data_IF_679011664293
#
_entry.id   IF_679011664293
#
_cell.length_a   1.000
_cell.length_b   1.000
_cell.length_c   1.000
_cell.angle_alpha   90.00
_cell.angle_beta   90.00
_cell.angle_gamma   90.00
#
_symmetry.space_group_name_H-M   'P 1'
#
loop_
_entity.id
_entity.type
_entity.pdbx_description
1 polymer ?
#
# COMPACT_ATOMS: atom_id res chain seq x y z
N UNK A 1 19.49 15.98 22.49
CA UNK A 1 18.84 16.28 20.73
C UNK A 1 17.91 16.04 20.38
N UNK A 2 16.71 16.03 21.60
CA UNK A 2 15.97 16.00 21.76
C UNK A 2 14.34 15.20 20.51
N UNK A 3 15.03 14.90 19.84
CA UNK A 3 14.33 14.01 18.62
C UNK A 3 14.88 12.82 18.51
N UNK A 4 14.31 11.80 17.98
CA UNK A 4 14.57 10.64 17.52
C UNK A 4 15.22 10.43 16.19
N UNK A 5 16.70 10.20 16.08
CA UNK A 5 17.30 9.77 14.64
C UNK A 5 17.49 8.07 14.82
N UNK A 6 17.48 7.75 13.19
CA UNK A 6 17.91 6.72 12.92
C UNK A 6 19.45 6.32 12.66
N UNK A 7 20.18 5.34 13.54
CA UNK A 7 21.35 4.87 12.43
C UNK A 7 21.48 4.67 11.57
N UNK A 8 22.46 4.85 10.73
CA UNK A 8 22.42 4.52 8.82
C UNK A 8 22.08 2.70 8.76
N UNK A 9 21.95 2.16 7.67
CA UNK A 9 21.73 0.92 7.51
C UNK A 9 22.97 1.11 6.30
N UNK A 10 24.04 -0.20 6.46
CA UNK A 10 24.73 -0.20 5.24
C UNK A 10 26.18 -1.03 5.75
N UNK A 11 27.45 -1.38 4.76
CA UNK A 11 28.43 -1.75 4.84
C UNK A 11 29.23 -1.23 5.81
N UNK A 12 29.35 -0.47 6.49
CA UNK A 12 29.96 0.14 7.67
C UNK A 12 29.91 -0.52 8.81
N UNK A 13 30.66 -0.02 9.91
CA UNK A 13 30.29 -0.64 10.92
C UNK A 13 29.57 -0.92 11.42
N UNK A 14 28.57 -2.52 11.39
CA UNK A 14 27.52 -2.88 12.12
C UNK A 14 27.39 -2.34 13.74
N UNK A 15 28.18 -2.25 14.48
CA UNK A 15 28.55 -1.98 15.97
C UNK A 15 27.98 -0.39 15.97
N UNK A 16 28.21 0.20 15.23
CA UNK A 16 27.42 1.62 15.24
C UNK A 16 26.03 2.04 13.95
N UNK A 17 26.52 1.38 12.93
CA UNK A 17 25.63 1.48 11.88
C UNK A 17 24.43 0.54 12.13
N UNK A 18 24.04 0.33 12.91
CA UNK A 18 22.55 -0.70 13.17
C UNK A 18 21.58 -0.80 13.12
N UNK A 19 21.12 0.21 12.25
CA UNK A 19 19.65 0.75 12.02
C UNK A 19 19.04 1.30 13.44
N UNK A 20 19.22 1.43 14.34
CA UNK A 20 18.80 1.47 15.76
C UNK A 20 18.02 2.88 15.85
N UNK A 21 17.24 2.99 16.70
CA UNK A 21 16.16 4.30 16.89
C UNK A 21 16.93 5.32 18.16
N UNK A 22 17.81 6.17 17.85
CA UNK A 22 18.40 6.35 19.24
C UNK A 22 17.60 7.49 19.32
N UNK A 23 17.56 8.63 20.97
CA UNK A 23 17.06 9.64 20.89
C UNK A 23 18.70 10.54 21.65
N UNK A 24 19.78 9.60 22.03
CA UNK A 24 20.50 10.36 22.23
C UNK A 24 21.70 9.14 21.50
N UNK A 25 23.09 10.07 21.57
CA UNK A 25 24.26 8.87 21.12
C UNK A 25 25.52 9.63 22.37
N UNK A 26 26.57 8.39 22.53
CA UNK A 26 27.84 8.93 23.14
C UNK A 26 29.15 8.91 21.67
N UNK A 27 29.66 10.06 22.10
CA UNK A 27 30.97 10.13 21.19
C UNK A 27 32.04 10.28 21.94
N UNK A 28 33.36 9.70 21.35
CA UNK A 28 34.78 9.58 22.48
C UNK A 28 35.03 11.21 21.83
N UNK A 29 36.05 11.58 22.15
CA UNK A 29 36.79 12.91 21.73
C UNK A 29 37.14 12.38 20.57
N UNK A 30 37.11 13.01 19.47
CA UNK A 30 37.85 13.29 18.03
C UNK A 30 36.92 12.12 17.52
N UNK A 31 35.82 11.57 17.42
CA UNK A 31 34.92 11.15 16.55
C UNK A 31 33.46 12.09 16.30
N UNK A 32 33.33 11.80 14.92
CA UNK A 32 31.81 12.93 14.65
C UNK A 32 30.69 11.74 13.75
N UNK A 33 30.12 12.05 14.07
CA UNK A 33 28.18 11.22 13.89
C UNK A 33 27.76 12.20 12.44
N UNK A 34 27.87 11.46 10.81
CA UNK A 34 27.56 12.00 10.18
C UNK A 34 25.72 11.58 9.60
N UNK A 35 24.70 12.62 10.42
CA UNK A 35 23.46 11.68 10.70
C UNK A 35 22.97 12.59 9.06
N UNK A 36 22.68 11.73 8.69
CA UNK A 36 21.73 11.56 6.66
C UNK A 36 20.59 12.09 7.39
N UNK A 37 20.18 13.01 6.78
CA UNK A 37 18.78 13.86 6.40
C UNK A 37 18.19 12.64 5.05
N UNK A 38 17.50 11.16 5.39
CA UNK A 38 17.17 10.75 4.60
C UNK A 38 15.86 11.18 3.87
N UNK A 39 16.35 12.03 2.61
CA UNK A 39 15.44 11.53 1.68
C UNK A 39 15.17 10.50 0.33
N UNK A 40 14.23 9.66 1.66
CA UNK A 40 14.24 8.51 1.17
C UNK A 40 13.17 8.65 0.24
N UNK A 41 12.76 8.33 -0.94
CA UNK A 41 11.80 8.01 -2.17
C UNK A 41 11.71 6.54 -1.64
N UNK A 42 10.35 6.66 -2.02
CA UNK A 42 9.48 5.23 -1.44
C UNK A 42 9.33 4.86 -2.49
N UNK A 43 10.01 3.58 -3.00
CA UNK A 43 10.18 3.35 -4.29
C UNK A 43 8.90 1.39 -4.36
N UNK A 44 8.44 1.35 -5.43
CA UNK A 44 7.51 -0.33 -5.10
C UNK A 44 6.14 0.01 -4.55
N UNK A 45 5.94 1.16 -4.30
CA UNK A 45 4.93 1.73 -3.13
C UNK A 45 3.85 2.71 -3.73
N UNK A 46 2.81 2.57 -4.00
CA UNK A 46 1.48 3.48 -4.63
C UNK A 46 1.38 4.68 -3.08
N UNK A 47 1.92 5.86 -3.47
CA UNK A 47 1.92 6.67 -2.36
C UNK A 47 1.16 7.67 -2.99
N UNK A 48 -0.13 8.40 -2.05
CA UNK A 48 -0.41 9.93 -1.89
C UNK A 48 0.14 11.10 -1.97
N UNK A 49 0.42 11.87 -2.88
CA UNK A 49 1.31 12.53 -2.53
C UNK A 49 1.18 13.86 -1.56
N UNK A 50 2.24 13.78 -0.51
CA UNK A 50 1.32 14.69 0.48
C UNK A 50 1.49 13.79 1.96
N UNK A 51 1.20 12.54 1.88
CA UNK A 51 1.06 11.79 3.01
C UNK A 51 1.88 11.74 4.21
N UNK A 52 1.70 11.33 4.94
CA UNK A 52 2.49 10.94 6.10
C UNK A 52 2.21 9.26 6.12
N UNK A 53 3.64 8.87 5.92
CA UNK A 53 4.26 7.52 6.26
C UNK A 53 4.56 7.31 7.36
N UNK A 54 3.95 6.12 8.04
CA UNK A 54 4.69 5.15 9.54
C UNK A 54 5.03 3.90 9.37
N UNK A 55 6.34 3.31 9.73
CA UNK A 55 7.25 2.19 9.06
C UNK A 55 6.95 1.20 10.69
N UNK A 56 5.86 0.02 10.63
CA UNK A 56 5.50 -0.49 11.74
C UNK A 56 5.61 -2.38 11.78
N UNK A 57 5.96 -2.84 12.97
CA UNK A 57 5.72 -4.47 12.94
C UNK A 57 4.33 -5.00 12.87
N UNK A 58 4.03 -6.13 12.80
CA UNK A 58 3.07 -6.49 13.10
C UNK A 58 2.08 -6.06 14.22
N UNK A 59 3.40 -6.51 15.62
CA UNK A 59 2.97 -6.25 16.90
C UNK A 59 2.93 -4.91 17.13
N UNK A 60 3.08 -3.86 16.36
CA UNK A 60 2.64 -2.86 16.50
C UNK A 60 4.19 -1.50 16.53
N UNK A 61 4.95 -2.37 17.05
CA UNK A 61 6.44 -1.57 17.17
C UNK A 61 6.52 -0.98 15.83
N UNK A 62 7.56 0.23 15.91
CA UNK A 62 8.29 1.05 14.78
C UNK A 62 9.33 0.11 14.74
N UNK A 63 9.10 0.38 13.23
CA UNK A 63 10.47 0.11 12.40
C UNK A 63 11.45 1.13 12.11
N UNK A 64 11.00 2.00 11.63
CA UNK A 64 12.01 3.55 11.36
C UNK A 64 10.93 4.63 11.73
N UNK A 65 11.61 6.02 11.37
CA UNK A 65 10.87 7.29 11.56
C UNK A 65 10.20 6.99 10.53
N UNK A 66 9.38 7.69 10.65
CA UNK A 66 7.74 8.51 9.76
C UNK A 66 8.44 9.43 8.66
N UNK A 67 7.73 10.10 7.40
CA UNK A 67 8.21 11.20 7.16
C UNK A 67 6.95 11.55 6.16
N UNK A 68 7.00 12.94 5.14
CA UNK A 68 6.30 13.35 4.56
C UNK A 68 6.58 12.92 2.74
N UNK A 69 5.66 12.08 2.15
CA UNK A 69 6.33 11.36 1.12
C UNK A 69 5.41 12.34 0.23
N UNK A 70 6.38 12.87 -1.04
CA UNK A 70 5.92 13.16 -2.30
C UNK A 70 6.79 13.52 -3.27
N UNK A 71 6.49 13.54 -4.36
CA UNK A 71 6.90 14.11 -5.66
C UNK A 71 6.41 15.26 -6.45
N UNK A 72 7.73 16.21 -6.09
CA UNK A 72 8.02 17.50 -6.90
C UNK A 72 7.15 17.76 -7.88
N UNK A 73 7.13 17.08 -9.10
CA UNK A 73 6.64 17.09 -10.21
C UNK A 73 5.21 16.79 -10.24
N UNK A 74 4.57 16.25 -9.17
CA UNK A 74 2.90 16.20 -8.91
C UNK A 74 2.19 16.58 -8.09
N UNK A 75 0.92 16.68 -8.49
CA UNK A 75 0.22 17.53 -7.43
C UNK A 75 0.15 16.76 -6.32
N UNK A 76 -0.14 17.69 -4.94
CA UNK A 76 -0.62 17.23 -3.86
C UNK A 76 -1.62 16.70 -4.08
N UNK A 77 -2.34 15.31 -3.64
CA UNK A 77 -3.49 14.39 -3.41
C UNK A 77 -3.34 13.40 -4.91
N UNK A 78 -2.72 13.58 -5.59
CA UNK A 78 -2.80 12.65 -6.42
C UNK A 78 -1.90 10.96 -6.26
N UNK A 79 -2.56 10.17 -5.89
CA UNK A 79 -1.39 9.04 -6.58
C UNK A 79 -0.49 8.79 -7.12
N UNK A 80 0.68 8.35 -6.73
CA UNK A 80 2.31 7.89 -7.48
C UNK A 80 2.74 7.18 -7.01
N UNK A 81 3.22 6.65 -8.08
CA UNK A 81 4.72 5.36 -7.72
C UNK A 81 5.35 5.12 -8.33
N UNK A 82 6.72 5.12 -8.02
CA UNK A 82 7.77 4.66 -9.22
C UNK A 82 7.68 3.22 -8.84
N UNK A 83 7.78 2.66 -10.19
CA UNK A 83 7.95 1.23 -10.00
C UNK A 83 8.11 0.47 -11.65
N UNK A 84 8.52 -0.84 -11.66
CA UNK A 84 9.25 -1.23 -13.08
C UNK A 84 7.98 -1.64 -13.63
N UNK A 85 7.46 -1.13 -14.76
CA UNK A 85 6.15 -1.79 -15.30
C UNK A 85 6.52 -2.93 -15.91
N UNK A 86 7.65 -2.85 -17.20
CA UNK A 86 7.93 -3.84 -18.34
C UNK A 86 9.19 -4.55 -17.54
N UNK A 87 9.52 -4.68 -16.45
CA UNK A 87 10.65 -5.92 -15.96
C UNK A 87 11.99 -5.11 -16.53
N UNK A 88 12.09 -4.50 -17.10
CA UNK A 88 13.76 -4.02 -17.43
C UNK A 88 14.62 -3.58 -16.34
N UNK A 89 14.21 -3.40 -14.95
CA UNK A 89 15.29 -3.10 -14.42
C UNK A 89 14.51 -2.27 -13.80
N UNK A 90 14.30 -0.79 -15.04
CA UNK A 90 14.02 0.80 -14.67
C UNK A 90 12.55 1.24 -14.02
N UNK A 91 12.73 2.57 -13.18
CA UNK A 91 11.07 2.60 -12.52
C UNK A 91 10.52 3.79 -13.64
N UNK A 92 9.59 3.43 -13.96
CA UNK A 92 8.39 4.43 -14.73
C UNK A 92 7.77 4.79 -13.48
N UNK A 93 7.36 6.50 -14.02
CA UNK A 93 6.44 7.12 -13.26
C UNK A 93 5.17 6.84 -13.42
N UNK A 94 4.38 6.26 -12.33
CA UNK A 94 2.80 5.89 -12.70
C UNK A 94 2.22 6.80 -11.67
N UNK A 95 1.51 7.37 -12.49
CA UNK A 95 0.49 8.92 -11.37
C UNK A 95 -1.62 8.90 -11.97
N UNK A 96 -1.94 8.61 -10.84
CA UNK A 96 -3.17 9.40 -10.60
C UNK A 96 -3.89 10.48 -10.24
N UNK A 97 -4.05 11.30 -11.39
CA UNK A 97 -4.80 12.52 -11.11
C UNK A 97 -6.46 12.73 -11.24
N UNK A 98 -6.92 12.34 -10.16
CA UNK A 98 -8.32 12.09 -9.62
C UNK A 98 -8.83 11.04 -10.36
N UNK A 99 -9.44 11.10 -12.05
CA UNK A 99 -9.67 10.03 -12.05
C UNK A 99 -9.38 9.47 -13.73
N UNK A 100 -8.03 10.16 -13.56
CA UNK A 100 -7.00 9.72 -14.89
C UNK A 100 -5.91 9.46 -14.46
N UNK A 101 -5.17 8.04 -15.48
CA UNK A 101 -4.00 7.55 -15.55
C UNK A 101 -3.36 8.42 -16.45
N UNK A 102 -2.13 8.34 -16.02
CA UNK A 102 -0.52 8.47 -17.07
C UNK A 102 0.49 7.32 -16.60
N UNK A 103 1.25 7.66 -17.04
CA UNK A 103 2.55 6.99 -16.77
C UNK A 103 3.85 7.65 -17.66
N UNK A 104 5.25 7.56 -17.54
CA UNK A 104 5.83 8.35 -18.12
C UNK A 104 7.50 6.95 -17.85
N UNK A 105 7.96 6.68 -18.79
CA UNK A 105 9.11 6.06 -18.95
C UNK A 105 10.44 6.65 -18.40
N UNK A 106 11.54 5.68 -17.91
CA UNK A 106 12.27 6.34 -16.93
C UNK A 106 13.19 7.79 -17.65
N UNK A 107 13.01 7.42 -19.17
CA UNK A 107 13.52 8.45 -20.21
C UNK A 107 13.12 9.59 -20.35
N UNK A 108 11.56 9.87 -19.92
CA UNK A 108 10.32 11.05 -19.51
C UNK A 108 9.74 10.50 -20.85
N UNK A 109 9.84 9.63 -21.83
CA UNK A 109 8.64 9.57 -23.22
C UNK A 109 7.25 8.86 -22.52
N UNK A 110 6.27 9.51 -23.06
CA UNK A 110 4.95 8.97 -22.52
C UNK A 110 4.90 7.18 -22.60
N UNK A 111 4.40 7.02 -21.40
CA UNK A 111 4.10 5.51 -21.55
C UNK A 111 2.65 4.88 -21.50
N UNK A 112 1.78 5.63 -20.37
CA UNK A 112 0.37 5.71 -20.79
C UNK A 112 -0.27 7.49 -20.83
N UNK A 113 -0.21 7.92 -21.92
CA UNK A 113 -0.98 9.05 -22.50
C UNK A 113 -1.79 9.88 -21.46
N UNK A 114 -3.32 9.07 -21.95
CA UNK A 114 -4.06 9.43 -21.06
C UNK A 114 -5.21 8.29 -20.55
N UNK A 115 -5.86 7.71 -19.58
CA UNK A 115 -6.66 6.80 -18.95
C UNK A 115 -7.64 7.15 -18.45
N UNK A 116 -8.89 7.31 -18.79
CA UNK A 116 -10.13 7.17 -18.15
C UNK A 116 -10.77 6.21 -17.43
N UNK A 117 -10.13 5.21 -16.52
CA UNK A 117 -11.21 3.74 -16.47
C UNK A 117 -12.98 3.81 -16.42
N UNK A 118 -13.22 5.02 -16.03
CA UNK A 118 -14.28 5.30 -16.02
C UNK A 118 -15.27 6.15 -16.58
N UNK A 119 -14.72 6.18 -17.73
CA UNK A 119 -15.20 7.78 -18.73
C UNK A 119 -14.16 8.94 -18.21
N UNK A 120 -14.58 9.80 -19.21
CA UNK A 120 -13.76 11.48 -18.71
C UNK A 120 -15.40 12.32 -17.79
N UNK A 121 -16.56 11.64 -17.39
CA UNK A 121 -17.21 12.23 -16.83
C UNK A 121 -17.26 11.57 -15.51
N UNK A 122 -16.97 10.70 -15.27
CA UNK A 122 -16.72 10.21 -13.87
C UNK A 122 -16.05 11.13 -12.89
N UNK A 123 -16.81 11.10 -11.87
CA UNK A 123 -16.21 12.24 -10.59
C UNK A 123 -15.32 11.94 -9.53
N UNK A 124 -15.74 10.37 -9.19
CA UNK A 124 -14.76 9.67 -7.97
C UNK A 124 -13.45 9.65 -8.58
N UNK A 125 -12.78 9.17 -7.04
CA UNK A 125 -11.14 9.38 -7.28
C UNK A 125 -11.01 7.80 -7.76
N UNK A 126 -9.68 7.29 -8.08
CA UNK A 126 -9.64 6.13 -8.40
C UNK A 126 -8.71 5.37 -7.05
N UNK A 127 -8.96 3.99 -7.10
CA UNK A 127 -7.43 3.26 -6.47
C UNK A 127 -7.31 2.24 -7.60
N UNK A 128 -5.93 2.35 -7.09
CA UNK A 128 -4.86 1.23 -8.04
C UNK A 128 -4.43 -0.14 -7.36
N UNK A 129 -3.91 -0.84 -8.13
CA UNK A 129 -3.16 -1.66 -7.62
C UNK A 129 -2.21 -1.99 -8.60
N UNK A 130 -0.97 -2.03 -8.43
CA UNK A 130 -0.21 -2.57 -9.42
C UNK A 130 0.84 -3.80 -9.27
N UNK A 131 0.50 -4.65 -10.51
CA UNK A 131 1.67 -5.81 -9.93
C UNK A 131 1.20 -6.88 -10.79
N UNK A 132 2.79 -7.90 -11.27
CA UNK A 132 2.26 -9.46 -11.81
C UNK A 132 1.89 -9.97 -10.82
N UNK A 133 0.57 -10.58 -11.74
CA UNK A 133 -0.98 -11.50 -11.01
C UNK A 133 -0.47 -12.37 -11.59
N UNK A 134 -0.40 -13.05 -12.79
CA UNK A 134 0.15 -14.34 -13.42
C UNK A 134 1.29 -14.53 -13.86
N UNK A 135 2.68 -13.86 -12.84
CA UNK A 135 3.59 -14.30 -13.19
C UNK A 135 4.41 -14.13 -14.43
N UNK A 136 4.14 -13.54 -15.77
CA UNK A 136 4.38 -13.24 -16.51
C UNK A 136 5.31 -12.33 -16.87
N UNK A 137 6.01 -12.07 -15.90
CA UNK A 137 6.95 -11.06 -15.92
C UNK A 137 6.81 -9.40 -16.31
N UNK A 138 4.84 -9.44 -16.64
CA UNK A 138 4.53 -7.94 -17.00
C UNK A 138 4.01 -7.23 -15.79
N UNK A 139 3.55 -6.63 -15.46
CA UNK A 139 2.69 -5.82 -14.26
C UNK A 139 1.57 -5.61 -14.95
N UNK A 140 0.12 -5.74 -14.22
CA UNK A 140 -0.99 -5.40 -14.51
C UNK A 140 -1.51 -4.30 -13.63
N UNK A 141 -2.66 -3.69 -14.06
CA UNK A 141 -2.90 -2.39 -13.70
C UNK A 141 -4.31 -2.41 -12.99
N UNK A 142 -4.75 -2.87 -12.14
CA UNK A 142 -6.45 -3.17 -11.40
C UNK A 142 -6.54 -1.27 -10.86
N UNK A 143 -7.80 -0.87 -11.44
CA UNK A 143 -8.34 0.23 -10.92
C UNK A 143 -9.81 -0.17 -10.36
N UNK A 144 -9.92 0.07 -9.39
CA UNK A 144 -11.49 0.27 -8.85
C UNK A 144 -11.65 1.80 -8.57
N UNK A 145 -13.02 1.75 -9.03
CA UNK A 145 -13.87 3.01 -8.41
C UNK A 145 -13.65 3.56 -7.18
N UNK A 146 -14.19 4.72 -6.81
CA UNK A 146 -14.77 5.23 -5.42
C UNK A 146 -15.95 4.64 -5.16
N UNK A 147 -16.20 4.67 -3.60
CA UNK A 147 -17.67 4.87 -3.01
C UNK A 147 -18.85 5.62 -3.57
N UNK A 148 -20.11 5.15 -3.86
CA UNK A 148 -21.22 5.77 -4.65
C UNK A 148 -20.96 5.24 -6.03
N UNK A 149 -20.53 4.61 -6.74
CA UNK A 149 -20.74 3.87 -8.07
C UNK A 149 -20.69 2.57 -7.79
N UNK A 150 -21.61 2.30 -8.49
CA UNK A 150 -22.00 0.88 -8.87
C UNK A 150 -21.16 0.49 -10.03
N UNK A 151 -19.55 0.54 -10.21
CA UNK A 151 -18.79 0.41 -11.24
C UNK A 151 -17.79 -0.71 -10.74
N UNK A 152 -17.34 -1.36 -11.85
CA UNK A 152 -16.79 -2.90 -11.78
C UNK A 152 -15.00 -2.68 -11.51
N UNK A 153 -14.50 -3.03 -10.84
CA UNK A 153 -12.91 -3.17 -10.63
C UNK A 153 -12.54 -3.66 -12.32
N UNK A 154 -11.65 -2.92 -12.86
CA UNK A 154 -11.06 -3.06 -14.76
C UNK A 154 -9.70 -3.27 -14.19
N UNK A 155 -9.43 -4.06 -15.39
CA UNK A 155 -7.83 -4.13 -15.74
C UNK A 155 -7.30 -3.80 -16.75
N UNK A 156 -6.24 -3.48 -16.36
CA UNK A 156 -5.22 -2.97 -17.57
C UNK A 156 -3.72 -3.64 -17.87
N UNK A 157 -3.31 -3.62 -19.31
CA UNK A 157 -2.06 -3.79 -19.47
C UNK A 157 -1.05 -2.85 -18.97
N UNK A 158 0.16 -2.98 -18.97
CA UNK A 158 0.91 -2.00 -18.54
C UNK A 158 1.21 -0.78 -19.41
N UNK A 159 0.43 -0.69 -20.65
CA UNK A 159 0.45 0.14 -21.68
C UNK A 159 -1.39 1.22 -21.72
N UNK A 160 -1.64 0.69 -20.64
CA UNK A 160 -3.11 0.88 -20.30
C UNK A 160 -4.56 0.89 -21.59
N UNK A 161 -3.91 -0.69 -22.24
CA UNK A 161 -5.22 -1.19 -22.75
C UNK A 161 -6.11 -2.13 -21.80
N UNK A 162 -7.25 -2.22 -22.32
CA UNK A 162 -8.11 -3.00 -21.17
C UNK A 162 -7.62 -4.46 -21.78
N UNK A 163 -7.31 -5.35 -20.46
CA UNK A 163 -6.68 -6.54 -20.37
C UNK A 163 -8.09 -7.59 -19.97
N UNK A 164 -8.74 -7.43 -19.00
CA UNK A 164 -9.87 -8.35 -18.39
C UNK A 164 -11.23 -7.75 -18.79
N UNK A 165 -11.67 -8.53 -18.54
CA UNK A 165 -13.58 -8.44 -18.73
C UNK A 165 -13.90 -7.45 -17.64
N UNK A 166 -14.87 -6.96 -17.04
CA UNK A 166 -15.55 -5.70 -16.08
C UNK A 166 -15.89 -7.19 -14.48
N UNK A 167 -14.99 -6.50 -13.68
CA UNK A 167 -15.18 -7.65 -12.39
C UNK A 167 -15.73 -7.18 -11.40
N UNK A 168 -17.08 -7.72 -10.82
CA UNK A 168 -17.68 -6.97 -9.50
C UNK A 168 -17.57 -8.20 -8.26
N UNK A 169 -16.63 -8.79 -7.89
CA UNK A 169 -16.29 -8.82 -6.52
C UNK A 169 -17.16 -9.38 -5.53
N UNK A 170 -17.97 -7.82 -5.29
CA UNK A 170 -19.14 -8.25 -4.64
C UNK A 170 -20.42 -7.65 -5.06
N UNK A 171 -20.30 -8.08 -6.27
CA UNK A 171 -21.68 -7.92 -7.28
C UNK A 171 -21.97 -6.33 -7.82
N UNK A 172 -22.53 -6.90 -9.08
CA UNK A 172 -22.98 -5.28 -9.89
C UNK A 172 -23.79 -4.47 -9.25
N UNK A 173 -24.49 -4.74 -7.89
CA UNK A 173 -25.21 -3.55 -7.48
C UNK A 173 -24.32 -2.74 -6.16
N UNK A 174 -23.01 -3.14 -5.87
CA UNK A 174 -22.04 -3.02 -4.84
C UNK A 174 -21.56 -1.64 -5.03
N UNK A 175 -21.46 -0.69 -4.30
CA UNK A 175 -21.42 0.87 -3.94
C UNK A 175 -20.45 1.15 -3.43
N UNK A 176 -19.79 0.12 -2.70
CA UNK A 176 -18.90 0.65 -1.41
C UNK A 176 -17.61 1.53 -1.75
N UNK A 177 -17.16 1.22 -2.82
CA UNK A 177 -15.53 1.14 -3.13
C UNK A 177 -14.80 0.18 -2.92
N UNK A 178 -13.59 0.15 -3.40
CA UNK A 178 -12.81 -1.16 -3.49
C UNK A 178 -11.36 -0.81 -2.81
N UNK A 179 -11.04 -1.87 -1.70
CA UNK A 179 -9.10 -1.28 -1.63
C UNK A 179 -8.75 -2.70 -2.28
N UNK A 180 -7.81 -2.99 -2.74
CA UNK A 180 -7.06 -3.95 -3.31
C UNK A 180 -5.33 -4.39 -2.66
N UNK A 181 -5.15 -5.32 -2.69
CA UNK A 181 -3.69 -6.12 -2.62
C UNK A 181 -3.38 -7.25 -3.70
N UNK A 182 -2.05 -7.51 -3.80
CA UNK A 182 -1.70 -8.79 -4.39
C UNK A 182 -0.86 -9.95 -3.27
N UNK A 183 -1.84 -10.79 -2.85
CA UNK A 183 -0.85 -11.71 -2.13
C UNK A 183 -0.58 -13.31 -2.87
N UNK A 184 0.65 -13.23 -1.59
CA UNK A 184 0.88 -14.82 -2.32
C UNK A 184 0.87 -16.03 -1.20
N UNK A 185 -0.48 -16.32 -1.33
CA UNK A 185 -0.80 -17.46 -0.13
C UNK A 185 -0.40 -18.56 -0.63
N UNK A 186 0.12 -19.24 -1.82
CA UNK A 186 0.74 -20.44 -1.76
C UNK A 186 1.92 -20.77 -2.49
N UNK A 187 2.73 -21.18 -2.89
CA UNK A 187 3.57 -21.49 -3.59
C UNK A 187 3.29 -21.40 -5.01
N UNK A 188 2.07 -21.55 -5.53
CA UNK A 188 1.25 -21.15 -6.72
C UNK A 188 2.59 -19.86 -7.53
N UNK A 189 2.65 -20.61 -8.92
CA UNK A 189 2.91 -19.30 -9.96
C UNK A 189 2.44 -17.81 -10.24
N UNK A 190 1.26 -17.68 -9.41
CA UNK A 190 0.23 -16.97 -9.35
C UNK A 190 -0.29 -16.00 -8.32
N UNK A 191 -0.41 -14.90 -8.43
CA UNK A 191 -0.56 -14.15 -6.99
C UNK A 191 -2.35 -14.24 -6.73
N UNK A 192 -2.96 -13.72 -5.86
CA UNK A 192 -3.60 -14.31 -5.30
C UNK A 192 -4.16 -12.57 -5.31
N UNK A 193 -5.89 -12.30 -5.62
CA UNK A 193 -6.35 -10.50 -5.53
C UNK A 193 -7.05 -10.93 -3.87
N UNK A 194 -6.30 -9.87 -3.40
CA UNK A 194 -7.73 -9.35 -1.87
C UNK A 194 -8.10 -8.07 -2.09
N UNK A 195 -9.04 -8.27 -1.80
CA UNK A 195 -10.32 -7.09 -1.86
C UNK A 195 -11.08 -6.84 -0.60
N UNK A 196 -10.32 -5.62 0.00
CA UNK A 196 -11.31 -4.57 0.87
C UNK A 196 -12.82 -4.25 0.96
N UNK A 197 -13.71 -4.55 1.19
CA UNK A 197 -15.04 -3.73 1.39
C UNK A 197 -15.00 -2.05 1.26
N UNK A 198 -15.26 -1.20 0.98
CA UNK A 198 -15.53 0.25 1.74
C UNK A 198 -16.69 0.06 1.98
N UNK A 199 -16.86 1.77 1.99
CA UNK A 199 -17.86 2.31 2.83
C UNK A 199 -19.32 1.81 2.77
N UNK A 200 -19.87 2.08 4.13
CA UNK A 200 -21.70 1.53 3.70
C UNK A 200 -21.90 0.30 3.90
N UNK A 201 -20.99 -0.59 4.09
CA UNK A 201 -21.39 -1.81 3.88
C UNK A 201 -20.59 -2.80 5.04
N UNK A 202 -20.97 -4.03 5.59
CA UNK A 202 -20.09 -4.22 6.18
C UNK A 202 -18.46 -5.03 6.12
N UNK A 203 -17.54 -4.75 6.98
CA UNK A 203 -16.39 -4.67 6.80
C UNK A 203 -15.61 -5.94 6.02
N UNK A 204 -15.95 -6.41 4.82
CA UNK A 204 -15.27 -8.10 4.63
C UNK A 204 -13.95 -7.39 3.71
N UNK A 205 -13.33 -8.66 4.11
CA UNK A 205 -12.08 -9.00 3.07
C UNK A 205 -12.38 -10.33 2.36
N UNK A 206 -12.49 -10.28 0.76
CA UNK A 206 -12.32 -11.33 -0.32
C UNK A 206 -11.09 -11.42 -1.00
N UNK A 207 -10.57 -13.18 -0.55
CA UNK A 207 -9.71 -13.45 -1.22
C UNK A 207 -10.36 -14.21 -2.92
N UNK A 208 -9.82 -13.90 -3.85
CA UNK A 208 -9.71 -14.26 -5.33
C UNK A 208 -8.55 -15.02 -6.01
N UNK A 209 -8.66 -15.78 -6.89
CA UNK A 209 -7.69 -16.21 -7.84
C UNK A 209 -7.45 -15.02 -8.80
N UNK A 210 -6.03 -15.21 -9.68
CA UNK A 210 -6.08 -13.72 -10.88
C UNK A 210 -7.29 -14.19 -11.96
N UNK A 211 -8.01 -15.78 -12.07
CA UNK A 211 -8.88 -15.92 -12.27
C UNK A 211 -10.45 -15.40 -12.43
N UNK A 212 -10.46 -14.82 -10.94
CA UNK A 212 -11.91 -14.08 -10.08
C UNK A 212 -12.74 -15.01 -9.74
N UNK A 213 -11.99 -16.32 -9.53
CA UNK A 213 -12.41 -17.35 -9.04
C UNK A 213 -12.46 -16.96 -7.45
N UNK A 214 -13.46 -17.17 -6.59
CA UNK A 214 -13.49 -17.20 -5.34
C UNK A 214 -13.00 -18.03 -3.96
N UNK A 215 -11.61 -17.42 -3.53
CA UNK A 215 -11.39 -18.19 -2.65
C UNK A 215 -11.90 -18.41 -0.95
N UNK A 216 -11.82 -17.32 -0.32
CA UNK A 216 -12.21 -17.28 0.97
C UNK A 216 -12.51 -15.57 1.16
N UNK A 217 -13.85 -15.58 2.64
CA UNK A 217 -14.09 -14.26 2.48
C UNK A 217 -14.22 -13.91 4.56
N UNK A 218 -14.21 -13.12 5.13
CA UNK A 218 -14.30 -12.88 6.31
C UNK A 218 -14.77 -11.22 6.71
N UNK A 219 -14.96 -10.96 8.02
CA UNK A 219 -15.79 -9.55 8.33
C UNK A 219 -13.95 -9.26 9.31
N UNK A 220 -12.80 -8.47 8.36
CA UNK A 220 -11.98 -8.07 9.34
C UNK A 220 -12.29 -7.18 10.47
N UNK A 221 -13.83 -6.25 10.41
CA UNK A 221 -14.14 -5.67 11.65
C UNK A 221 -15.17 -5.95 12.20
N UNK A 222 -15.94 -5.45 13.40
CA UNK A 222 -17.21 -5.61 13.77
C UNK A 222 -18.52 -5.44 12.66
N UNK A 223 -19.56 -6.48 12.40
CA UNK A 223 -20.26 -6.42 11.82
C UNK A 223 -21.11 -5.21 11.21
N UNK A 224 -21.15 -4.17 12.90
CA UNK A 224 -22.02 -2.50 12.63
C UNK A 224 -20.87 -1.61 12.45
N UNK A 225 -19.46 -1.47 12.10
CA UNK A 225 -18.46 -0.71 11.81
C UNK A 225 -18.62 -1.00 9.86
N UNK A 226 -18.91 0.41 9.57
CA UNK A 226 -19.84 0.58 7.89
C UNK A 226 -18.12 1.23 7.39
N UNK A 227 -17.02 1.83 7.97
CA UNK A 227 -15.55 2.38 7.22
C UNK A 227 -15.57 2.04 6.55
N UNK A 228 -15.30 0.68 5.73
CA UNK A 228 -14.63 0.02 5.11
C UNK A 228 -12.91 -0.29 5.48
N UNK A 229 -12.44 -1.12 4.89
CA UNK A 229 -10.98 -1.89 4.96
C UNK A 229 -10.35 -1.68 3.94
N UNK A 230 -9.44 -1.04 4.78
CA UNK A 230 -7.90 -1.04 3.41
C UNK A 230 -7.28 -2.07 3.76
N UNK A 231 -6.70 -3.33 2.48
CA UNK A 231 -6.57 -4.16 2.58
C UNK A 231 -4.82 -4.21 2.01
N UNK A 232 -3.22 -4.59 2.74
CA UNK A 232 -2.39 -4.82 1.92
C UNK A 232 -1.84 -6.75 2.27
N UNK A 233 -0.97 -6.94 1.41
CA UNK A 233 -0.48 -8.28 1.75
C UNK A 233 1.04 -8.08 1.78
N UNK A 234 1.48 -9.20 2.44
CA UNK A 234 3.05 -9.52 2.75
C UNK A 234 3.55 -10.39 3.25
N UNK A 235 4.34 -11.13 3.52
CA UNK A 235 5.13 -12.11 4.44
C UNK A 235 5.96 -11.34 5.63
N UNK A 236 4.99 -10.95 6.57
CA UNK A 236 5.24 -9.71 7.67
C UNK A 236 5.89 -10.46 9.00
N UNK A 237 5.80 -12.22 8.87
CA UNK A 237 6.15 -13.25 10.02
C UNK A 237 7.41 -14.07 9.74
N UNK A 238 7.71 -13.95 8.37
CA UNK A 238 8.83 -14.41 7.82
C UNK A 238 9.24 -15.82 7.49
N UNK A 239 7.64 -16.33 7.03
CA UNK A 239 7.94 -17.80 6.51
C UNK A 239 7.75 -18.47 4.91
N UNK A 240 7.60 -17.12 4.27
CA UNK A 240 7.22 -17.14 2.78
C UNK A 240 6.00 -17.52 2.17
N UNK A 241 5.00 -16.85 3.44
CA UNK A 241 3.44 -17.29 2.56
C UNK A 241 2.81 -15.45 3.27
N UNK A 242 2.51 -15.14 2.16
CA UNK A 242 1.77 -13.47 2.56
C UNK A 242 0.60 -13.53 3.75
N UNK A 243 1.05 -13.01 4.53
CA UNK A 243 -0.37 -12.54 5.43
C UNK A 243 -1.25 -11.30 4.94
N UNK A 244 -2.45 -11.17 5.67
CA UNK A 244 -3.72 -10.05 4.97
C UNK A 244 -3.19 -8.96 6.04
N UNK A 245 -2.89 -7.58 5.63
CA UNK A 245 -2.96 -6.48 6.43
C UNK A 245 -3.97 -5.59 6.44
N UNK A 246 -4.69 -5.46 7.28
CA UNK A 246 -5.88 -4.76 7.25
C UNK A 246 -6.10 -3.35 8.19
N UNK A 247 -6.40 -1.86 7.40
CA UNK A 247 -6.32 -0.69 8.13
C UNK A 247 -7.86 -0.50 8.03
N UNK A 248 -8.58 0.22 9.22
CA UNK A 248 -9.73 0.44 9.42
C UNK A 248 -10.18 1.80 8.55
N UNK A 249 -10.81 1.10 7.83
CA UNK A 249 -11.83 2.84 7.03
C UNK A 249 -12.30 4.30 8.38
N UNK A 250 -12.75 5.41 7.40
CA UNK A 250 -13.05 6.12 8.29
C UNK A 250 -14.25 5.73 9.61
N UNK A 251 -14.45 6.57 10.32
CA UNK A 251 -15.23 6.17 11.71
C UNK A 251 -14.42 5.09 12.51
N UNK A 252 -13.29 4.68 12.64
CA UNK A 252 -12.42 4.17 13.85
C UNK A 252 -11.30 4.51 13.92
N UNK A 253 -10.68 4.65 15.11
CA UNK A 253 -9.09 5.18 15.37
C UNK A 253 -8.48 4.47 13.73
N UNK A 254 -7.16 4.91 14.02
CA UNK A 254 -6.08 4.21 13.16
C UNK A 254 -5.67 2.82 13.55
N UNK A 255 -6.92 1.60 13.62
CA UNK A 255 -6.20 0.56 13.82
C UNK A 255 -6.16 -0.04 12.95
N UNK A 256 -5.01 -1.16 13.03
CA UNK A 256 -4.53 -1.96 12.63
C UNK A 256 -4.72 -3.46 12.91
N UNK A 257 -5.07 -4.24 11.93
CA UNK A 257 -5.00 -6.10 12.12
C UNK A 257 -4.60 -6.57 11.04
N UNK A 258 -3.70 -7.90 11.47
CA UNK A 258 -3.39 -8.60 10.83
C UNK A 258 -3.83 -10.53 10.98
N UNK A 259 -3.92 -11.02 9.87
CA UNK A 259 -4.58 -12.12 9.61
C UNK A 259 -4.37 -13.27 8.70
N UNK A 260 -4.32 -14.53 8.67
CA UNK A 260 -3.70 -15.39 7.47
C UNK A 260 -4.44 -15.25 6.51
N UNK A 261 -4.17 -16.08 5.35
CA UNK A 261 -5.59 -15.97 4.51
C UNK A 261 -6.81 -16.84 5.17
N UNK A 262 -6.64 -17.80 6.16
CA UNK A 262 -7.94 -18.54 6.54
C UNK A 262 -8.69 -16.94 7.08
N UNK A 263 -8.26 -16.06 7.71
CA UNK A 263 -8.78 -14.83 8.09
C UNK A 263 -9.32 -15.29 9.99
N UNK A 264 -7.74 -16.22 10.13
CA UNK A 264 -7.49 -16.14 11.59
C UNK A 264 -6.59 -14.76 12.10
N UNK A 265 -6.54 -14.23 13.24
CA UNK A 265 -6.14 -12.87 13.99
C UNK A 265 -4.61 -13.18 14.23
N UNK A 266 -3.33 -13.14 13.51
CA UNK A 266 -2.35 -13.41 14.39
C UNK A 266 -1.68 -12.75 14.85
N UNK A 267 -1.58 -11.45 15.17
CA UNK A 267 -1.26 -10.56 15.89
C UNK A 267 -2.49 -9.53 17.01
N UNK A 268 -1.85 -9.15 17.77
CA UNK A 268 -3.34 -8.21 18.67
C UNK A 268 -3.60 -7.25 17.61
N UNK A 269 -4.43 -6.23 17.84
CA UNK A 269 -4.77 -5.39 17.32
C UNK A 269 -4.06 -4.21 17.50
N UNK A 270 -3.27 -3.11 16.89
CA UNK A 270 -2.71 -1.97 17.83
C UNK A 270 -3.38 -0.32 16.73
N UNK A 271 -3.10 0.35 17.73
CA UNK A 271 -3.57 2.16 16.97
C UNK A 271 -1.98 2.39 16.47
N UNK A 272 -1.84 2.64 14.84
CA UNK A 272 -0.54 3.40 14.14
C UNK A 272 -0.53 4.59 14.97
N UNK A 273 -1.51 5.45 15.15
CA UNK A 273 -0.72 6.97 16.08
C UNK A 273 -2.10 7.45 16.92
N UNK A 274 -1.61 8.11 17.95
CA UNK A 274 -2.80 8.81 18.84
C UNK A 274 -3.52 9.94 17.68
N UNK A 275 -5.02 9.95 17.77
CA UNK A 275 -5.71 10.94 17.41
C UNK A 275 -7.44 10.89 18.13
N UNK A 276 -7.91 11.82 18.26
CA UNK A 276 -9.18 12.26 18.59
C UNK A 276 -10.06 11.98 17.49
N UNK A 277 -9.59 12.29 16.20
CA UNK A 277 -10.54 12.14 15.08
C UNK A 277 -10.44 10.38 14.90
N UNK A 278 -11.22 10.25 14.12
CA UNK A 278 -11.31 8.63 13.44
C UNK A 278 -11.46 8.65 12.20
N UNK A 279 -10.02 8.48 11.72
CA UNK A 279 -10.03 8.87 9.86
C UNK A 279 -9.30 7.64 9.66
N UNK A 280 -9.66 6.67 10.08
CA UNK A 280 -9.11 5.27 9.86
C UNK A 280 -7.86 5.35 9.42
N UNK A 281 -6.85 4.05 8.74
CA UNK A 281 -5.75 4.25 7.83
C UNK A 281 -5.75 3.48 6.89
N UNK A 282 -4.88 3.89 5.65
CA UNK A 282 -4.43 2.80 4.36
C UNK A 282 -3.27 2.62 4.99
N UNK A 283 -2.86 1.26 4.57
CA UNK A 283 -1.87 -0.23 4.64
C UNK A 283 -1.14 -0.36 3.53
N UNK A 284 0.07 -0.76 3.48
CA UNK A 284 0.98 -1.41 2.10
C UNK A 284 1.79 -2.01 3.11
N UNK A 285 2.87 -2.65 2.36
CA UNK A 285 3.28 -3.81 2.85
C UNK A 285 4.55 -3.87 1.96
N UNK A 286 5.87 -3.52 2.62
CA UNK A 286 7.49 -3.09 2.02
C UNK A 286 8.88 -3.69 3.00
N UNK A 287 9.41 -4.73 2.40
CA UNK A 287 10.14 -4.55 3.45
C UNK A 287 11.06 -3.33 3.08
N UNK A 288 11.48 -2.42 4.24
CA UNK A 288 11.82 -1.36 4.64
C UNK A 288 12.94 -1.14 4.91
N UNK A 289 13.61 -2.17 5.68
CA UNK A 289 14.16 -2.42 5.98
C UNK A 289 15.12 -3.73 5.69
N UNK A 290 15.12 -4.19 4.94
CA UNK A 290 16.05 -5.45 4.51
C UNK A 290 15.99 -6.13 5.32
N UNK A 291 15.46 -7.23 6.07
CA UNK A 291 15.59 -8.53 7.14
C UNK A 291 15.05 -9.13 6.50
N UNK A 292 14.02 -9.73 5.55
CA UNK A 292 13.30 -10.03 4.48
C UNK A 292 11.95 -10.71 4.90
N UNK A 293 11.63 -9.46 5.88
CA UNK A 293 10.26 -9.58 6.53
C UNK A 293 9.71 -8.35 5.84
N UNK A 294 8.16 -8.28 5.45
CA UNK A 294 7.67 -7.27 4.77
C UNK A 294 7.26 -6.45 6.31
N UNK A 295 7.29 -4.78 6.28
CA UNK A 295 6.90 -4.06 7.10
C UNK A 295 5.89 -3.64 6.38
N UNK A 296 4.66 -3.12 7.79
CA UNK A 296 3.80 -2.14 7.45
C UNK A 296 4.06 -1.18 7.33
N UNK A 297 3.03 -0.28 5.99
CA UNK A 297 3.03 1.28 5.97
C UNK A 297 2.31 1.64 6.27
N UNK A 298 1.96 2.72 7.30
CA UNK A 298 0.75 3.41 7.41
C UNK A 298 0.58 4.64 7.29
N UNK A 299 -0.31 5.06 6.48
CA UNK A 299 -0.62 6.16 5.57
C UNK A 299 -1.62 6.92 6.03
N UNK A 300 -1.04 8.24 6.82
CA UNK A 300 -2.00 9.55 7.21
C UNK A 300 -2.27 10.13 5.77
N UNK A 301 -3.09 10.96 5.39
CA UNK A 301 -3.63 11.67 4.62
C UNK A 301 -3.08 13.33 5.51
N UNK A 302 -2.14 13.98 4.95
CA UNK A 302 -1.99 15.27 5.75
C UNK A 302 -2.55 16.41 5.84
N UNK A 303 -4.12 15.82 6.52
CA UNK A 303 -4.72 17.09 7.09
C UNK A 303 -4.63 16.41 8.72
N UNK A 304 -4.15 16.84 9.15
CA UNK A 304 -4.05 17.13 10.40
C UNK A 304 -3.76 18.49 11.20
#
# INVERSE_FOLDING_TARGET
LGGDYEHIRGTQDTSINDGSIVSQISLSGADGQVLLKTFQTLQDVVFRNGDFVRFLRPDGSRVRNGFFVFDEGEKGGALVAHIDLNGDGLKELFVVDHNKIIAWRHDGQPYINSLYPYTASYTGTLRVMIGDVNNDGNMEIYVAPDAGYPAPIKVYTRYGYPLRQDWFPFGAQYTGGYTLALGSFSPSETKQIVIGSGTGVEPRVGIYTWDYQFLNSWLAFEKNFHGGVNVATGDVNGDGIDEVVVGAGPGKPPVIRTFDKEGNQLYNEFQAYSTSQKPGIEVQTQDVDFDGKADILGFSNGTL
#
